data_IF_842124138362
#
_entry.id   IF_842124138362
#
_cell.length_a   1.000
_cell.length_b   1.000
_cell.length_c   1.000
_cell.angle_alpha   90.00
_cell.angle_beta   90.00
_cell.angle_gamma   90.00
#
_symmetry.space_group_name_H-M   'P 1'
#
loop_
_entity.id
_entity.type
_entity.pdbx_description
1 polymer ?
#
# COMPACT_ATOMS: atom_id res chain seq x y z
N UNK A 1 17.13 14.90 5.61
CA UNK A 1 16.27 14.14 6.70
C UNK A 1 15.50 13.67 5.66
N UNK A 2 15.27 12.11 5.19
CA UNK A 2 14.40 11.88 5.36
C UNK A 2 12.85 12.07 5.36
N UNK A 3 11.59 11.94 4.44
CA UNK A 3 10.76 12.91 5.40
C UNK A 3 9.81 11.72 5.26
N UNK A 4 9.10 11.09 6.09
CA UNK A 4 7.99 10.52 6.76
C UNK A 4 6.37 10.91 6.25
N UNK A 5 5.77 10.52 5.91
CA UNK A 5 4.29 11.13 5.63
C UNK A 5 3.57 9.87 6.33
N UNK A 6 2.62 10.38 6.99
CA UNK A 6 1.95 9.68 7.89
C UNK A 6 0.25 9.49 7.27
N UNK A 7 -0.06 8.34 7.74
CA UNK A 7 -1.52 8.44 7.48
C UNK A 7 -1.94 7.15 8.32
N UNK A 8 -3.76 7.46 8.96
CA UNK A 8 -4.34 6.93 9.64
C UNK A 8 -5.42 5.63 9.24
N UNK A 9 -4.80 4.26 9.58
CA UNK A 9 -5.81 3.38 9.42
C UNK A 9 -7.20 3.31 9.76
N UNK A 10 -8.11 2.15 9.33
CA UNK A 10 -9.51 2.57 9.95
C UNK A 10 -9.45 2.34 11.29
N UNK A 11 -8.81 0.96 11.45
CA UNK A 11 -8.51 0.96 13.42
C UNK A 11 -7.93 1.95 13.97
N UNK A 12 -7.56 3.28 13.46
CA UNK A 12 -7.04 4.34 13.61
C UNK A 12 -5.95 4.34 14.50
N UNK A 13 -5.05 3.35 13.81
CA UNK A 13 -3.56 3.21 14.28
C UNK A 13 -2.96 4.23 12.98
N UNK A 14 -1.84 5.05 13.69
CA UNK A 14 -1.10 6.03 12.92
C UNK A 14 0.20 5.14 12.26
N UNK A 15 0.47 5.09 10.96
CA UNK A 15 1.22 4.56 10.68
C UNK A 15 2.15 5.61 9.52
N UNK A 16 3.59 5.20 9.46
CA UNK A 16 4.29 6.25 8.43
C UNK A 16 5.07 5.70 7.17
N UNK A 17 5.11 5.87 5.81
CA UNK A 17 5.67 5.55 4.99
C UNK A 17 6.36 6.91 4.01
N UNK A 18 7.52 6.35 3.51
CA UNK A 18 8.45 7.06 2.65
C UNK A 18 7.59 7.99 1.98
N UNK A 19 8.38 9.55 2.04
CA UNK A 19 7.57 10.45 1.19
C UNK A 19 7.66 10.18 -0.45
N UNK A 20 8.72 9.36 -0.66
CA UNK A 20 8.97 8.85 -2.00
C UNK A 20 7.64 8.52 -2.86
N UNK A 21 6.79 7.77 -1.92
CA UNK A 21 5.78 7.11 -2.68
C UNK A 21 5.06 8.63 -2.99
N UNK A 22 4.41 9.67 -2.15
CA UNK A 22 3.66 10.55 -2.17
C UNK A 22 4.02 11.22 -3.49
N UNK A 23 5.28 11.29 -3.65
CA UNK A 23 5.77 11.74 -5.16
C UNK A 23 5.47 11.05 -6.27
N UNK A 24 5.74 9.77 -6.23
CA UNK A 24 5.34 8.66 -7.47
C UNK A 24 3.77 9.31 -7.61
N UNK A 25 3.09 8.94 -6.36
CA UNK A 25 1.50 9.03 -6.53
C UNK A 25 0.65 10.55 -7.25
N UNK A 26 2.08 11.46 -7.18
CA UNK A 26 1.74 12.67 -7.44
C UNK A 26 1.75 12.95 -9.14
N UNK A 27 2.72 12.27 -9.60
CA UNK A 27 3.35 11.38 -10.54
C UNK A 27 1.98 10.57 -11.45
N UNK A 28 1.17 10.43 -10.77
CA UNK A 28 0.00 9.37 -11.49
C UNK A 28 0.20 8.52 -11.18
N UNK A 29 1.55 7.25 -10.85
CA UNK A 29 1.76 6.03 -10.51
C UNK A 29 0.12 5.99 -9.00
N UNK A 30 0.44 4.50 -9.76
CA UNK A 30 -0.56 3.38 -8.56
C UNK A 30 0.08 2.72 -7.94
N UNK A 31 0.23 3.00 -6.69
CA UNK A 31 1.15 2.06 -5.46
C UNK A 31 0.10 1.60 -4.58
N UNK A 32 0.84 0.31 -4.54
CA UNK A 32 -0.29 -0.80 -3.58
C UNK A 32 1.02 -1.42 -2.71
N UNK A 33 0.74 -1.70 -1.21
CA UNK A 33 1.59 -1.90 -0.18
C UNK A 33 0.51 -2.46 0.96
N UNK A 34 0.75 -3.47 1.76
CA UNK A 34 0.16 -4.04 2.76
C UNK A 34 0.64 -3.36 4.17
N UNK A 35 0.20 -3.18 5.26
CA UNK A 35 0.41 -3.26 6.23
C UNK A 35 -0.74 -3.24 7.75
N UNK A 36 0.20 -4.52 8.83
CA UNK A 36 -0.29 -4.82 9.92
C UNK A 36 -1.04 -3.78 10.73
N UNK A 37 -1.88 -4.15 11.12
CA UNK A 37 -2.58 -3.36 12.58
C UNK A 37 -2.47 -4.26 13.42
N UNK A 38 -1.97 -3.76 14.25
CA UNK A 38 -1.48 -5.12 16.01
C UNK A 38 -2.78 -4.59 16.76
N UNK A 39 -3.53 -3.74 16.52
CA UNK A 39 -4.79 -3.12 17.03
C UNK A 39 -5.64 -4.10 17.02
N UNK A 40 -6.24 -4.63 15.83
CA UNK A 40 -7.39 -5.11 15.12
C UNK A 40 -6.97 -6.37 14.49
N UNK A 41 -5.87 -7.07 15.06
CA UNK A 41 -4.79 -8.25 14.38
C UNK A 41 -5.23 -8.26 12.96
N UNK A 42 -5.65 -7.53 12.17
CA UNK A 42 -5.86 -7.55 11.03
C UNK A 42 -4.75 -6.76 9.93
N UNK A 43 -5.15 -7.08 8.71
CA UNK A 43 -3.93 -6.63 7.74
C UNK A 43 -4.97 -5.70 6.63
N UNK A 44 -4.40 -4.09 6.40
CA UNK A 44 -4.84 -4.25 4.84
C UNK A 44 -3.54 -3.94 3.77
N UNK A 45 -4.66 -3.81 2.44
CA UNK A 45 -3.68 -3.60 1.38
C UNK A 45 -4.43 -1.82 1.02
N UNK A 46 -3.44 -1.35 1.12
CA UNK A 46 -3.73 0.33 0.48
C UNK A 46 -2.88 0.51 -0.08
N UNK A 47 -3.60 1.54 -0.76
CA UNK A 47 -3.07 2.14 -2.13
C UNK A 47 -3.07 4.05 -1.69
N UNK A 48 -1.97 4.38 -1.19
CA UNK A 48 -1.78 6.27 -1.48
C UNK A 48 -2.35 6.60 -2.39
N UNK A 49 -2.90 7.78 -2.49
CA UNK A 49 -3.61 8.52 -3.37
C UNK A 49 -3.30 9.94 -3.41
N UNK A 50 -3.58 11.13 -4.10
CA UNK A 50 -2.83 12.30 -4.02
C UNK A 50 -3.91 13.13 -2.58
N UNK A 51 -4.98 12.92 -2.18
CA UNK A 51 -5.61 13.05 -1.32
C UNK A 51 -6.26 12.12 -0.19
N UNK A 52 -5.01 11.54 0.35
CA UNK A 52 -5.54 10.41 1.22
C UNK A 52 -4.75 9.11 1.07
N UNK A 53 -5.78 7.80 1.22
CA UNK A 53 -5.55 6.65 1.24
C UNK A 53 -6.57 6.06 1.16
N UNK A 54 -6.89 4.82 0.30
CA UNK A 54 -7.62 3.97 -0.35
C UNK A 54 -7.17 2.82 0.27
N UNK A 55 -8.38 2.39 1.24
CA UNK A 55 -8.29 0.46 2.07
C UNK A 55 -9.34 -0.13 0.41
N UNK A 56 -8.02 -1.26 0.09
CA UNK A 56 -8.63 -1.88 -0.88
C UNK A 56 -9.02 -3.29 -0.60
N UNK A 57 -8.46 -3.71 0.10
CA UNK A 57 -9.21 -5.17 1.03
C UNK A 57 -8.50 -5.28 3.13
N UNK A 58 -9.12 -5.70 3.48
CA UNK A 58 -8.72 -5.85 4.81
C UNK A 58 -9.41 -7.20 5.01
N UNK A 59 -8.11 -7.80 6.32
CA UNK A 59 -8.37 -9.47 6.64
C UNK A 59 -7.57 -9.64 7.15
N UNK A 60 -7.19 -11.21 7.66
CA UNK A 60 -6.58 -11.99 8.35
C UNK A 60 -5.15 -11.45 7.53
N UNK A 61 -4.63 -11.31 8.23
CA UNK A 61 -2.45 -11.15 7.93
C UNK A 61 -1.79 -12.31 6.93
N UNK A 62 -2.31 -13.30 7.28
CA UNK A 62 -2.15 -14.93 6.06
C UNK A 62 -2.70 -14.51 4.81
N UNK A 63 -4.42 -13.71 4.65
CA UNK A 63 -4.61 -13.86 3.74
C UNK A 63 -4.75 -12.53 3.20
N UNK A 64 -4.37 -11.63 3.43
CA UNK A 64 -3.74 -10.44 2.57
C UNK A 64 -2.46 -10.42 2.02
N UNK A 65 -1.61 -11.57 2.66
CA UNK A 65 0.18 -11.66 1.96
C UNK A 65 0.08 -12.46 1.03
N UNK A 66 -1.03 -13.83 1.12
CA UNK A 66 -1.35 -14.43 0.17
C UNK A 66 -1.36 -13.46 -1.02
N UNK A 67 -2.73 -12.50 -0.81
CA UNK A 67 -3.38 -11.79 -1.88
C UNK A 67 -2.22 -10.81 -2.55
N UNK A 68 -1.39 -9.91 -1.35
CA UNK A 68 -0.49 -9.38 -1.92
C UNK A 68 0.48 -9.80 -3.06
N UNK A 69 1.13 -11.72 -2.65
CA UNK A 69 2.00 -11.71 -3.45
C UNK A 69 1.26 -12.43 -4.48
N UNK A 70 -0.25 -13.06 -4.93
CA UNK A 70 -0.63 -12.79 -5.92
C UNK A 70 -1.27 -11.71 -6.71
N UNK A 71 -0.61 -10.80 -6.09
CA UNK A 71 -0.56 -9.60 -7.50
C UNK A 71 0.61 -9.78 -8.07
N UNK A 72 0.28 -9.86 -9.44
CA UNK A 72 1.24 -9.63 -10.63
C UNK A 72 1.48 -8.26 -11.12
N UNK A 73 1.97 -7.10 -9.87
CA UNK A 73 2.62 -6.34 -10.83
C UNK A 73 4.25 -6.62 -10.27
N UNK A 74 4.41 -5.35 -10.52
CA UNK A 74 6.22 -4.72 -10.56
C UNK A 74 6.42 -4.66 -8.93
N UNK A 75 7.17 -5.28 -8.07
CA UNK A 75 7.48 -5.09 -6.94
C UNK A 75 8.75 -4.08 -6.70
N UNK A 76 8.70 -3.43 -6.36
CA UNK A 76 9.97 -2.32 -6.04
C UNK A 76 9.75 -1.87 -4.36
N UNK A 77 11.49 -1.52 -4.04
CA UNK A 77 11.79 -1.17 -2.61
C UNK A 77 12.33 0.30 -2.47
N UNK A 78 12.15 0.38 -1.93
CA UNK A 78 12.98 1.61 -1.14
C UNK A 78 13.63 1.75 0.30
N UNK A 79 14.89 2.01 -0.31
CA UNK A 79 15.81 1.17 0.80
C UNK A 79 16.16 2.71 1.61
N UNK A 80 16.24 3.45 2.64
CA UNK A 80 16.37 3.77 3.17
C UNK A 80 17.35 4.26 4.94
N UNK A 81 17.01 5.56 5.23
CA UNK A 81 17.90 5.26 7.07
C UNK A 81 17.03 4.73 7.85
N UNK A 82 15.63 4.45 7.35
CA UNK A 82 14.30 4.05 8.35
C UNK A 82 14.15 2.45 8.03
N UNK A 83 14.83 2.10 7.03
CA UNK A 83 15.20 0.51 6.62
C UNK A 83 15.01 0.09 4.63
N UNK A 84 13.72 -0.68 4.37
CA UNK A 84 13.40 -1.55 3.15
C UNK A 84 11.83 -1.49 3.40
N UNK A 85 11.50 -0.31 2.58
CA UNK A 85 10.17 -0.48 1.96
C UNK A 85 9.62 -0.89 1.05
N UNK A 86 9.05 -2.02 1.17
CA UNK A 86 8.29 -3.05 -0.10
C UNK A 86 6.89 -2.30 -0.47
N UNK A 87 7.13 -2.05 -1.49
CA UNK A 87 5.85 -1.73 -2.65
C UNK A 87 5.46 -2.15 -4.20
N UNK A 88 4.83 -2.51 -4.33
CA UNK A 88 4.11 -2.96 -5.77
C UNK A 88 3.42 -1.76 -6.62
N UNK A 89 3.81 -1.43 -8.05
CA UNK A 89 3.67 -0.39 -8.66
C UNK A 89 3.10 -0.80 -9.75
N UNK A 90 1.92 -0.20 -9.94
CA UNK A 90 1.03 -0.53 -11.58
C UNK A 90 1.44 0.85 -11.99
N UNK A 91 1.35 0.79 -13.54
CA UNK A 91 1.96 1.76 -14.86
C UNK A 91 0.66 2.47 -15.02
N UNK A 92 -0.54 1.42 -15.00
CA UNK A 92 -1.85 2.05 -15.65
C UNK A 92 -2.75 2.06 -14.71
N UNK A 93 -3.82 2.33 -14.79
CA UNK A 93 -4.92 2.89 -13.93
C UNK A 93 -5.83 1.37 -14.66
N UNK A 94 -5.69 1.02 -15.62
CA UNK A 94 -6.37 -0.24 -15.74
C UNK A 94 -5.68 -1.87 -15.14
N UNK A 95 -3.96 -1.67 -14.61
CA UNK A 95 -4.07 -2.48 -14.21
C UNK A 95 -4.00 -2.36 -12.71
N UNK A 96 -4.52 -1.53 -12.06
CA UNK A 96 -5.04 -0.81 -10.85
C UNK A 96 -6.26 -1.92 -10.58
N UNK A 97 -7.14 -1.26 -11.71
CA UNK A 97 -8.23 -2.02 -11.78
C UNK A 97 -8.69 -3.35 -11.50
N UNK A 98 -7.70 -4.35 -12.62
CA UNK A 98 -7.52 -5.35 -12.85
C UNK A 98 -7.75 -5.92 -11.06
N UNK A 99 -6.22 -5.33 -10.56
CA UNK A 99 -5.85 -5.92 -9.20
C UNK A 99 -7.00 -5.69 -8.33
N UNK A 100 -7.60 -4.62 -8.13
CA UNK A 100 -8.70 -3.95 -7.31
C UNK A 100 -10.53 -5.14 -7.76
N UNK A 101 -10.49 -5.36 -9.25
CA UNK A 101 -11.54 -6.37 -9.47
C UNK A 101 -11.64 -7.38 -8.48
N UNK A 102 -10.04 -8.02 -8.70
CA UNK A 102 -9.69 -9.43 -7.85
C UNK A 102 -9.87 -9.62 -6.47
N UNK A 103 -9.92 -8.22 -5.60
CA UNK A 103 -10.44 -8.24 -4.34
C UNK A 103 -11.92 -8.03 -4.13
N UNK A 104 -12.60 -7.34 -4.75
CA UNK A 104 -13.95 -7.19 -4.52
C UNK A 104 -14.81 -7.98 -4.84
N UNK A 105 -14.15 -9.18 -5.30
CA UNK A 105 -15.45 -10.15 -5.84
C UNK A 105 -15.88 -11.05 -4.79
#
# INVERSE_FOLDING_TARGET
>A
MPQMSSYKLPCGTKKFYPEKLDYLTRKGNYLLFHTFSPKNKMAYIISPKQKGMDIIVEGPPSDIVNLYESIGLDEHEIRDEHGVFIYKQAQTKEEFEQVFEKFVR
#
